data_IF_407267926757
#
_entry.id   IF_407267926757
#
_cell.length_a   1.000
_cell.length_b   1.000
_cell.length_c   1.000
_cell.angle_alpha   90.00
_cell.angle_beta   90.00
_cell.angle_gamma   90.00
#
_symmetry.space_group_name_H-M   'P 1'
#
loop_
_entity.id
_entity.type
_entity.pdbx_description
1 polymer ?
#
# COMPACT_ATOMS: atom_id res chain seq x y z
N UNK A 1 -46.69 48.41 36.12
CA UNK A 1 -45.96 46.61 36.52
C UNK A 1 -44.98 46.41 35.20
N UNK A 2 -43.82 46.33 35.79
CA UNK A 2 -42.64 45.71 34.54
C UNK A 2 -42.89 44.32 34.51
N UNK A 3 -43.15 43.58 33.27
CA UNK A 3 -43.08 42.61 32.53
C UNK A 3 -41.36 42.59 32.12
N UNK A 4 -40.87 41.88 32.64
CA UNK A 4 -39.20 41.15 31.98
C UNK A 4 -39.68 40.80 30.70
N UNK A 5 -39.32 40.88 29.97
CA UNK A 5 -38.82 39.71 29.03
C UNK A 5 -37.41 39.15 29.35
N UNK A 6 -37.41 38.01 29.69
CA UNK A 6 -36.13 37.22 29.21
C UNK A 6 -35.98 36.35 27.89
N UNK A 7 -35.01 36.83 27.12
CA UNK A 7 -34.53 36.24 26.09
C UNK A 7 -33.63 35.54 26.24
N UNK A 8 -34.29 34.08 25.85
CA UNK A 8 -33.71 32.45 25.97
C UNK A 8 -32.68 32.75 25.06
N UNK A 9 -30.95 33.14 25.59
CA UNK A 9 -30.33 32.26 24.21
C UNK A 9 -30.39 30.97 24.07
N UNK A 10 -30.64 30.52 22.96
CA UNK A 10 -30.18 28.64 22.70
C UNK A 10 -29.41 29.08 21.72
N UNK A 11 -28.14 28.48 22.57
CA UNK A 11 -26.93 28.06 22.07
C UNK A 11 -27.12 26.95 21.19
N UNK A 12 -27.32 26.82 19.83
CA UNK A 12 -27.34 25.67 18.95
C UNK A 12 -25.62 24.76 19.28
N UNK A 13 -25.34 24.58 19.93
CA UNK A 13 -24.31 23.44 20.24
C UNK A 13 -24.25 22.45 18.90
N UNK A 14 -23.32 22.77 17.90
CA UNK A 14 -23.62 21.83 16.73
C UNK A 14 -22.59 21.08 17.36
N UNK A 15 -22.49 19.86 17.52
CA UNK A 15 -21.65 18.71 18.16
C UNK A 15 -21.82 17.90 16.77
N UNK A 16 -20.82 18.86 15.60
CA UNK A 16 -20.43 18.06 14.65
C UNK A 16 -19.59 16.09 15.26
N UNK A 17 -20.23 15.25 15.38
CA UNK A 17 -19.81 14.38 15.72
C UNK A 17 -19.32 13.38 14.26
N UNK A 18 -18.26 14.17 13.72
CA UNK A 18 -17.24 13.18 12.95
C UNK A 18 -17.73 12.09 13.17
N UNK A 19 -18.24 11.11 12.48
CA UNK A 19 -18.21 9.56 12.84
C UNK A 19 -17.20 9.22 12.09
N UNK A 20 -16.03 8.79 12.28
CA UNK A 20 -14.39 8.59 11.86
C UNK A 20 -15.17 7.19 11.13
N UNK A 21 -15.42 7.25 9.80
CA UNK A 21 -16.16 5.90 9.09
C UNK A 21 -15.67 4.70 9.25
N UNK A 22 -14.97 4.04 10.37
CA UNK A 22 -13.85 2.80 10.30
C UNK A 22 -14.45 1.67 9.36
N UNK A 23 -13.62 2.11 8.21
CA UNK A 23 -13.48 0.93 7.03
C UNK A 23 -13.25 -0.53 7.49
N UNK A 24 -14.91 -1.10 7.29
CA UNK A 24 -14.98 -2.21 7.93
C UNK A 24 -13.36 -3.41 6.94
N UNK A 25 -12.86 -4.06 8.00
CA UNK A 25 -11.45 -5.13 7.39
C UNK A 25 -12.95 -6.07 7.30
N UNK A 26 -12.85 -6.43 6.24
CA UNK A 26 -13.28 -8.03 5.93
C UNK A 26 -12.32 -8.97 6.84
N UNK A 27 -12.87 -9.41 7.92
CA UNK A 27 -12.17 -10.48 8.70
C UNK A 27 -11.88 -11.81 8.08
N UNK A 28 -12.75 -12.09 6.71
CA UNK A 28 -12.60 -13.09 6.15
C UNK A 28 -11.41 -13.22 5.25
N UNK A 29 -9.83 -14.13 5.19
CA UNK A 29 -8.81 -14.50 4.43
C UNK A 29 -9.12 -15.25 3.67
N UNK A 30 -8.32 -14.37 2.38
CA UNK A 30 -9.15 -15.22 1.43
C UNK A 30 -7.49 -15.86 0.36
N UNK A 31 -7.61 -16.56 -0.24
CA UNK A 31 -6.74 -17.38 -0.93
C UNK A 31 -6.46 -18.61 -0.27
N UNK A 32 -5.42 -19.49 -0.78
CA UNK A 32 -5.22 -20.98 0.15
C UNK A 32 -4.01 -20.69 1.05
N UNK A 33 -5.08 -21.46 1.92
CA UNK A 33 -4.06 -21.69 3.46
C UNK A 33 -3.16 -22.11 3.83
N UNK A 34 -1.60 -21.82 3.94
CA UNK A 34 -0.42 -22.76 4.17
C UNK A 34 -0.04 -22.46 5.01
N UNK A 35 0.39 -23.27 6.20
CA UNK A 35 0.88 -23.30 7.51
C UNK A 35 2.46 -22.97 7.30
N UNK A 36 2.95 -22.06 8.22
CA UNK A 36 4.30 -22.11 8.53
C UNK A 36 5.32 -22.23 8.97
N UNK A 37 6.53 -22.60 9.40
CA UNK A 37 6.86 -22.83 10.83
C UNK A 37 7.40 -21.82 11.15
N UNK A 38 6.73 -20.39 11.25
CA UNK A 38 6.89 -19.18 12.17
C UNK A 38 5.69 -19.27 12.71
N UNK A 39 5.80 -19.13 14.32
CA UNK A 39 4.68 -19.25 15.10
C UNK A 39 4.17 -17.44 14.85
N UNK A 40 5.17 -16.64 14.77
CA UNK A 40 4.17 -14.79 14.88
C UNK A 40 3.39 -15.34 13.50
N UNK A 41 3.88 -15.50 12.33
CA UNK A 41 2.75 -16.01 11.14
C UNK A 41 2.57 -17.31 10.55
N UNK A 42 1.72 -18.03 11.19
CA UNK A 42 1.97 -19.78 11.29
C UNK A 42 1.18 -19.53 10.33
N UNK A 43 0.42 -18.68 9.26
CA UNK A 43 -0.40 -19.35 8.46
C UNK A 43 -0.26 -18.04 7.19
N UNK A 44 0.11 -18.15 6.08
CA UNK A 44 0.06 -17.45 4.82
C UNK A 44 -0.71 -17.83 3.57
N UNK A 45 -0.88 -16.86 2.85
CA UNK A 45 -2.09 -16.90 2.21
C UNK A 45 -1.58 -17.03 0.73
N UNK A 46 -1.81 -18.08 -0.53
CA UNK A 46 -1.30 -18.13 -1.54
C UNK A 46 -2.52 -17.97 -2.31
N UNK A 47 -2.37 -16.93 -3.43
CA UNK A 47 -2.96 -15.93 -4.41
C UNK A 47 -3.78 -15.05 -3.33
N UNK A 48 -3.52 -14.92 -2.44
CA UNK A 48 -4.57 -13.98 -1.51
C UNK A 48 -3.56 -13.77 -0.22
N UNK A 49 -4.62 -12.97 1.21
CA UNK A 49 -3.53 -12.72 1.94
C UNK A 49 -4.82 -12.52 3.50
N UNK A 50 -4.29 -12.49 4.58
CA UNK A 50 -5.25 -12.53 5.66
C UNK A 50 -6.40 -11.24 5.62
N UNK A 51 -5.39 -10.37 5.87
CA UNK A 51 -6.32 -8.56 6.06
C UNK A 51 -5.68 -7.95 5.12
N UNK A 52 -6.16 -7.02 5.06
CA UNK A 52 -5.56 -5.92 4.57
C UNK A 52 -5.46 -4.38 5.95
N UNK A 53 -4.54 -3.62 5.58
CA UNK A 53 -4.61 -2.26 6.75
C UNK A 53 -4.02 -1.14 5.97
N UNK A 54 -4.73 -0.09 5.97
CA UNK A 54 -3.82 1.51 5.87
C UNK A 54 -2.69 1.73 6.96
N UNK A 55 -1.37 1.47 6.66
CA UNK A 55 -0.82 1.94 7.87
C UNK A 55 0.22 3.68 7.41
N UNK A 56 -0.23 4.08 8.12
CA UNK A 56 0.56 6.08 8.29
C UNK A 56 2.29 5.73 8.35
N UNK A 57 2.95 5.82 7.32
CA UNK A 57 4.28 6.17 7.59
C UNK A 57 4.51 7.71 7.81
N UNK A 58 5.18 7.76 8.81
CA UNK A 58 5.79 9.18 9.04
C UNK A 58 7.11 9.31 7.65
N UNK A 59 7.13 10.57 7.20
CA UNK A 59 8.04 11.02 6.32
C UNK A 59 8.64 12.39 6.65
N UNK A 60 10.01 12.36 7.24
CA UNK A 60 10.94 13.52 7.74
C UNK A 60 11.59 13.77 6.30
N UNK A 61 11.08 15.12 5.49
CA UNK A 61 12.41 15.89 4.79
C UNK A 61 12.59 17.13 5.70
N UNK A 62 13.94 16.69 5.51
CA UNK A 62 14.89 18.63 6.12
C UNK A 62 13.94 18.74 7.61
N UNK A 63 12.71 19.95 7.20
CA UNK A 63 12.57 20.00 8.90
C UNK A 63 10.99 19.87 8.56
N UNK A 64 10.35 19.34 7.98
CA UNK A 64 8.77 19.23 7.53
C UNK A 64 8.88 17.30 7.67
N UNK A 65 7.48 17.61 8.22
CA UNK A 65 7.29 15.89 8.09
C UNK A 65 5.61 15.98 7.49
N UNK A 66 5.51 14.47 7.03
CA UNK A 66 4.29 14.04 6.13
C UNK A 66 3.80 12.95 6.51
N UNK A 67 2.59 12.33 6.47
CA UNK A 67 2.23 11.40 6.28
C UNK A 67 1.86 10.48 5.44
N UNK A 68 2.55 9.23 4.85
CA UNK A 68 2.39 8.47 3.33
C UNK A 68 1.78 7.62 4.27
N UNK A 69 0.40 7.09 3.40
CA UNK A 69 -0.45 6.10 3.61
C UNK A 69 0.09 5.20 2.69
N UNK A 70 0.64 3.55 3.70
CA UNK A 70 0.44 2.51 3.08
C UNK A 70 -0.17 1.65 3.13
N UNK A 71 -0.90 0.74 1.39
CA UNK A 71 -1.87 -0.04 1.81
C UNK A 71 -0.84 -1.16 2.11
N UNK A 72 -0.97 -2.28 2.96
CA UNK A 72 -0.56 -3.31 3.30
C UNK A 72 -1.62 -4.23 3.02
N UNK A 73 -1.17 -5.60 2.59
CA UNK A 73 -1.99 -6.85 2.55
C UNK A 73 -1.13 -8.08 3.18
N UNK A 74 -1.84 -8.18 4.45
CA UNK A 74 -0.56 -8.94 5.36
C UNK A 74 -0.74 -10.52 5.23
N UNK A 75 0.32 -11.66 5.33
CA UNK A 75 0.54 -12.58 5.90
C UNK A 75 0.35 -13.59 3.77
N UNK A 76 0.63 -12.72 3.28
CA UNK A 76 0.59 -12.98 1.85
C UNK A 76 1.58 -14.15 1.61
N UNK A 77 1.47 -14.86 0.89
CA UNK A 77 2.30 -16.14 0.07
C UNK A 77 4.03 -15.47 -0.16
N UNK A 78 4.13 -13.97 -0.86
CA UNK A 78 5.04 -13.58 -0.76
C UNK A 78 5.20 -12.03 -0.94
N UNK A 79 5.98 -11.28 -0.10
CA UNK A 79 6.10 -10.10 -0.43
C UNK A 79 6.33 -9.14 -1.62
N UNK A 80 6.01 -10.07 -2.57
CA UNK A 80 6.56 -9.39 -4.06
C UNK A 80 5.34 -9.31 -4.88
N UNK A 81 3.90 -9.84 -4.15
CA UNK A 81 2.91 -9.92 -5.03
C UNK A 81 2.34 -8.77 -5.42
N UNK A 82 2.40 -7.20 -4.84
CA UNK A 82 2.02 -6.18 -5.36
C UNK A 82 2.72 -5.55 -6.15
N UNK A 83 4.31 -6.08 -6.25
CA UNK A 83 4.99 -5.64 -7.74
C UNK A 83 4.80 -6.71 -8.48
N UNK A 84 4.79 -8.20 -8.85
CA UNK A 84 4.22 -9.04 -9.26
C UNK A 84 3.05 -8.36 -10.31
N UNK A 85 1.84 -7.91 -9.32
CA UNK A 85 0.71 -7.62 -9.98
C UNK A 85 0.77 -6.25 -10.71
N UNK A 86 1.81 -5.43 -10.39
CA UNK A 86 2.04 -4.58 -11.38
C UNK A 86 2.76 -4.51 -12.68
N UNK A 87 3.54 -5.58 -12.59
CA UNK A 87 4.46 -5.94 -13.43
C UNK A 87 3.37 -6.67 -14.33
N UNK A 88 2.46 -7.75 -14.38
CA UNK A 88 1.78 -8.63 -14.96
C UNK A 88 0.56 -7.68 -15.71
N UNK A 89 0.46 -6.84 -15.35
CA UNK A 89 -0.46 -5.66 -15.94
C UNK A 89 -0.08 -4.40 -16.89
N UNK A 90 1.01 -3.71 -16.35
CA UNK A 90 1.58 -3.07 -17.00
C UNK A 90 3.08 -3.12 -17.61
N UNK A 91 4.00 -4.25 -17.28
CA UNK A 91 5.03 -4.34 -18.04
C UNK A 91 5.82 -4.04 -16.86
N UNK A 92 7.36 -4.25 -17.21
CA UNK A 92 8.39 -3.39 -16.27
C UNK A 92 8.49 -1.86 -15.90
N UNK A 93 8.44 -1.57 -14.72
CA UNK A 93 8.68 -0.82 -13.83
C UNK A 93 9.17 0.40 -14.13
N UNK A 94 8.86 1.82 -14.15
CA UNK A 94 9.73 2.54 -14.88
C UNK A 94 11.00 3.20 -14.27
N UNK A 95 11.06 3.38 -12.79
CA UNK A 95 11.96 3.13 -11.60
C UNK A 95 11.99 2.21 -10.80
N UNK A 96 12.95 2.83 -9.86
CA UNK A 96 13.08 2.13 -8.80
C UNK A 96 14.00 2.66 -8.02
N UNK A 97 13.82 2.50 -6.59
CA UNK A 97 14.14 3.19 -5.69
C UNK A 97 14.79 2.58 -4.17
N UNK A 98 16.43 2.57 -4.20
CA UNK A 98 16.77 1.57 -3.07
C UNK A 98 17.44 2.09 -1.61
N UNK A 99 16.64 1.52 -0.86
CA UNK A 99 16.48 2.30 0.42
C UNK A 99 17.85 1.86 1.36
N UNK A 100 18.97 3.07 1.56
CA UNK A 100 20.27 3.02 2.50
C UNK A 100 19.77 1.48 3.71
N UNK A 101 20.71 0.56 3.48
CA UNK A 101 20.21 -0.81 4.25
C UNK A 101 19.42 -1.56 4.19
N UNK A 102 18.91 -1.57 3.03
CA UNK A 102 17.73 -2.45 2.16
C UNK A 102 18.24 -3.12 1.32
N UNK A 103 17.49 -4.66 1.51
CA UNK A 103 17.98 -5.57 0.18
C UNK A 103 17.09 -5.65 -0.45
N UNK A 104 16.14 -5.09 -0.60
CA UNK A 104 14.94 -4.99 -1.73
C UNK A 104 14.40 -3.69 -2.51
N UNK A 105 13.99 -3.47 -3.69
CA UNK A 105 13.41 -2.13 -4.32
C UNK A 105 12.26 -1.95 -4.08
N UNK A 106 12.10 -0.30 -3.73
CA UNK A 106 10.76 -0.11 -4.39
C UNK A 106 10.84 -0.12 -5.93
N UNK A 107 9.61 -0.63 -6.41
CA UNK A 107 9.62 -0.56 -7.63
C UNK A 107 8.63 0.60 -7.90
N UNK A 108 7.99 1.48 -8.99
CA UNK A 108 7.45 2.13 -9.41
C UNK A 108 7.36 2.66 -10.76
N UNK A 109 5.87 2.51 -10.76
CA UNK A 109 4.92 2.61 -12.25
C UNK A 109 3.94 4.23 -12.05
N UNK A 110 4.77 5.32 -13.23
CA UNK A 110 4.38 6.32 -13.10
C UNK A 110 3.11 6.32 -14.26
N UNK A 111 1.95 7.34 -14.31
CA UNK A 111 1.24 7.49 -15.52
C UNK A 111 0.60 6.38 -15.30
N UNK A 112 -0.10 5.11 -15.00
CA UNK A 112 -0.81 4.36 -14.77
C UNK A 112 -2.21 4.68 -14.62
N UNK A 113 -3.35 3.81 -15.51
CA UNK A 113 -4.43 4.04 -15.33
C UNK A 113 -4.64 3.02 -14.92
N UNK A 114 -5.30 2.74 -13.32
CA UNK A 114 -5.08 1.82 -12.72
C UNK A 114 -6.96 1.19 -12.48
N UNK A 115 -8.00 2.07 -12.99
CA UNK A 115 -9.14 2.11 -13.09
C UNK A 115 -9.99 2.54 -14.40
N UNK A 116 -10.85 1.19 -14.51
CA UNK A 116 -10.79 0.80 -16.51
C UNK A 116 -11.71 2.31 -16.50
N UNK A 117 -12.95 2.50 -15.83
CA UNK A 117 -13.91 3.60 -15.91
C UNK A 117 -13.11 5.41 -15.12
N UNK A 118 -11.88 5.11 -15.15
CA UNK A 118 -11.35 6.56 -14.60
C UNK A 118 -10.34 7.05 -15.32
N UNK A 119 -10.30 7.96 -16.09
CA UNK A 119 -9.39 8.44 -17.29
C UNK A 119 -7.80 9.11 -16.35
N UNK A 120 -8.15 8.94 -14.88
CA UNK A 120 -7.08 9.39 -13.91
C UNK A 120 -5.65 8.62 -13.83
N UNK A 121 -4.69 9.27 -14.09
CA UNK A 121 -3.62 8.46 -14.35
C UNK A 121 -2.32 8.18 -12.40
N UNK A 122 -1.79 7.06 -12.18
CA UNK A 122 -1.70 6.98 -11.18
C UNK A 122 -0.20 6.83 -10.96
N UNK A 123 0.68 7.11 -10.17
CA UNK A 123 1.66 6.22 -9.73
C UNK A 123 2.02 5.33 -8.36
N UNK A 124 2.23 4.45 -8.98
CA UNK A 124 2.32 3.31 -7.87
C UNK A 124 3.72 2.92 -7.46
N UNK A 125 4.03 2.90 -6.10
CA UNK A 125 5.15 2.31 -6.10
C UNK A 125 4.94 1.30 -5.13
N UNK A 126 5.48 0.12 -5.29
CA UNK A 126 4.83 -1.34 -5.14
C UNK A 126 6.71 -1.38 -3.76
N UNK A 127 6.26 -2.21 -3.29
CA UNK A 127 7.25 -3.11 -1.56
C UNK A 127 6.32 -4.12 -1.43
N UNK A 128 7.75 -4.28 -0.60
CA UNK A 128 6.79 -5.61 0.84
C UNK A 128 8.10 -6.31 1.87
N UNK A 129 8.02 -6.34 2.69
CA UNK A 129 8.16 -7.68 3.63
C UNK A 129 8.36 -8.46 3.91
N UNK A 130 9.04 -9.33 3.90
CA UNK A 130 9.32 -10.98 4.44
C UNK A 130 10.37 -10.48 5.80
N UNK A 131 9.94 -10.64 6.60
CA UNK A 131 10.55 -11.04 8.02
C UNK A 131 10.05 -12.31 9.30
N UNK A 132 10.85 -12.52 10.18
CA UNK A 132 10.34 -13.64 11.10
C UNK A 132 8.74 -12.45 11.95
N UNK A 133 9.03 -11.55 11.50
CA UNK A 133 7.70 -10.62 12.76
C UNK A 133 6.61 -10.48 11.48
N UNK A 134 7.02 -9.87 10.70
CA UNK A 134 5.85 -9.43 9.06
C UNK A 134 6.45 -10.34 7.67
N UNK A 135 5.09 -10.37 7.38
CA UNK A 135 4.78 -11.13 5.92
C UNK A 135 3.66 -10.10 5.22
N UNK A 136 4.46 -9.27 4.12
CA UNK A 136 3.00 -8.27 3.58
C UNK A 136 3.37 -8.14 2.73
N UNK A 137 2.83 -7.62 1.89
CA UNK A 137 2.96 -6.83 0.19
C UNK A 137 2.23 -5.48 0.56
N UNK A 138 2.54 -4.51 0.21
CA UNK A 138 2.17 -2.86 0.00
C UNK A 138 2.46 -2.35 -1.41
N UNK A 139 1.36 -1.42 -1.18
CA UNK A 139 1.88 0.00 -2.36
C UNK A 139 1.06 1.07 -1.81
N UNK A 140 2.21 1.91 -2.09
CA UNK A 140 1.50 3.51 -2.03
C UNK A 140 0.90 3.81 -3.43
N UNK A 141 0.17 4.81 -3.64
CA UNK A 141 -0.61 5.34 -4.95
C UNK A 141 -0.76 6.62 -4.86
N UNK A 142 -0.67 7.57 -5.60
CA UNK A 142 -0.35 9.06 -6.07
C UNK A 142 -1.34 9.53 -6.83
N UNK A 143 -1.72 10.23 -7.25
CA UNK A 143 -2.46 10.97 -8.83
C UNK A 143 -1.56 11.65 -9.48
N UNK A 144 -2.02 12.53 -10.20
CA UNK A 144 -1.51 13.16 -10.87
C UNK A 144 -1.05 14.41 -10.59
N UNK A 145 -1.44 14.80 -9.50
CA UNK A 145 -1.55 15.83 -8.57
C UNK A 145 -0.69 15.91 -7.51
N UNK A 146 0.02 14.23 -7.02
CA UNK A 146 0.59 13.69 -6.25
C UNK A 146 0.01 13.76 -4.84
N UNK A 147 -1.30 13.89 -4.77
CA UNK A 147 -2.45 13.52 -3.83
C UNK A 147 -2.39 12.00 -3.11
N UNK A 148 -1.91 11.45 -2.13
CA UNK A 148 -2.01 10.17 -1.05
C UNK A 148 -3.44 10.04 -1.65
N UNK A 149 -3.44 9.22 -2.46
CA UNK A 149 -4.56 8.32 -2.58
C UNK A 149 -5.30 7.29 -1.36
N UNK A 150 -4.67 6.69 -0.53
CA UNK A 150 -5.12 5.98 0.67
C UNK A 150 -5.54 6.69 1.58
N UNK A 151 -5.23 8.64 1.47
CA UNK A 151 -5.42 9.20 2.63
C UNK A 151 -6.96 9.59 3.51
N UNK A 152 -8.16 9.88 4.12
CA UNK A 152 -8.87 9.68 3.73
C UNK A 152 -10.01 10.34 3.60
N UNK A 153 -9.53 11.30 2.76
CA UNK A 153 -10.70 12.09 1.58
C UNK A 153 -10.67 12.29 0.31
N UNK A 154 -9.54 10.93 -0.22
CA UNK A 154 -9.65 10.71 -1.55
C UNK A 154 -10.86 9.58 -2.48
N UNK A 155 -10.91 10.25 -2.77
CA UNK A 155 -12.77 10.35 -3.33
C UNK A 155 -12.75 8.50 -3.87
N UNK A 156 -11.85 7.97 -4.71
CA UNK A 156 -11.25 6.73 -5.18
C UNK A 156 -10.96 5.97 -4.79
N UNK A 157 -10.46 6.00 -3.04
CA UNK A 157 -9.87 5.08 -2.20
C UNK A 157 -10.40 3.85 -1.93
N UNK A 158 -11.47 4.19 -1.75
CA UNK A 158 -12.01 2.13 -1.77
C UNK A 158 -11.97 1.10 -2.97
N UNK A 159 -12.03 2.70 -4.16
CA UNK A 159 -11.91 1.74 -5.63
C UNK A 159 -10.73 1.26 -5.68
N UNK A 160 -9.47 1.84 -5.23
CA UNK A 160 -8.16 1.07 -5.66
C UNK A 160 -7.83 -0.10 -4.44
N UNK A 161 -8.59 0.20 -3.15
CA UNK A 161 -8.02 -0.54 -2.04
C UNK A 161 -8.54 -2.06 -2.91
N UNK A 162 -9.63 -1.93 -3.67
CA UNK A 162 -10.20 -3.37 -4.50
C UNK A 162 -9.92 -3.37 -5.35
N UNK A 163 -9.28 -2.96 -6.03
CA UNK A 163 -8.64 -2.84 -7.56
C UNK A 163 -7.47 -3.78 -6.57
N UNK A 164 -6.13 -3.83 -6.14
CA UNK A 164 -5.41 -4.29 -5.31
C UNK A 164 -5.81 -5.37 -4.90
N UNK A 165 -7.24 -5.58 -3.73
CA UNK A 165 -7.29 -6.86 -2.91
C UNK A 165 -7.72 -7.95 -4.62
N UNK A 166 -8.24 -7.35 -5.32
CA UNK A 166 -9.01 -8.05 -6.39
C UNK A 166 -7.85 -8.83 -7.02
N UNK A 167 -7.10 -8.17 -7.77
CA UNK A 167 -5.81 -8.26 -8.47
C UNK A 167 -4.68 -9.83 -7.89
N UNK A 168 -4.15 -9.40 -6.43
CA UNK A 168 -3.73 -10.34 -5.71
C UNK A 168 -4.15 -11.59 -5.65
N UNK A 169 -5.89 -12.07 -5.90
CA UNK A 169 -6.21 -13.21 -5.86
C UNK A 169 -6.00 -13.62 -7.17
N UNK A 170 -5.88 -13.06 -8.46
CA UNK A 170 -5.99 -13.59 -9.45
C UNK A 170 -4.50 -13.56 -10.27
N UNK A 171 -3.28 -13.43 -9.16
CA UNK A 171 -2.16 -13.11 -10.31
C UNK A 171 -1.99 -14.19 -10.91
N UNK A 172 -0.99 -14.09 -12.02
CA UNK A 172 -0.53 -15.03 -13.08
C UNK A 172 0.48 -16.11 -12.60
N UNK A 173 0.77 -16.85 -12.72
CA UNK A 173 1.12 -18.22 -12.31
C UNK A 173 2.53 -18.34 -13.27
N UNK A 174 2.52 -16.93 -14.36
CA UNK A 174 4.19 -16.82 -14.58
C UNK A 174 5.45 -16.29 -14.00
N UNK A 175 6.57 -16.93 -14.59
CA UNK A 175 7.72 -16.64 -13.71
C UNK A 175 8.45 -15.21 -14.42
N UNK A 176 7.93 -14.81 -15.71
CA UNK A 176 8.80 -13.71 -15.97
C UNK A 176 8.84 -12.39 -15.36
N UNK A 177 8.24 -11.75 -14.27
CA UNK A 177 8.50 -11.14 -13.23
C UNK A 177 9.77 -11.45 -12.35
N UNK A 178 9.76 -12.49 -11.90
CA UNK A 178 10.92 -13.13 -11.05
C UNK A 178 12.11 -12.86 -11.60
N UNK A 179 12.08 -13.30 -12.66
CA UNK A 179 13.55 -13.40 -13.66
C UNK A 179 13.81 -11.90 -13.45
N UNK A 180 12.80 -10.76 -14.10
CA UNK A 180 13.48 -9.69 -14.03
C UNK A 180 13.84 -9.02 -12.57
N UNK A 181 13.02 -9.84 -11.53
CA UNK A 181 13.45 -9.24 -10.48
C UNK A 181 15.05 -9.65 -9.82
N UNK A 182 15.00 -11.10 -10.07
CA UNK A 182 16.16 -11.33 -9.58
C UNK A 182 17.42 -10.62 -10.11
N UNK A 183 17.04 -10.47 -12.00
CA UNK A 183 18.21 -9.73 -12.33
C UNK A 183 18.83 -8.65 -12.03
N UNK A 184 17.65 -7.76 -11.61
CA UNK A 184 18.05 -6.35 -11.09
C UNK A 184 18.49 -6.46 -9.60
N UNK A 185 18.28 -7.57 -8.59
CA UNK A 185 19.03 -7.69 -7.43
C UNK A 185 20.52 -8.12 -7.59
N UNK A 186 20.45 -8.96 -8.52
CA UNK A 186 22.36 -9.17 -8.61
C UNK A 186 22.64 -8.32 -9.11
N UNK A 187 22.46 -7.15 -10.58
CA UNK A 187 23.30 -6.13 -10.68
C UNK A 187 23.26 -5.41 -9.78
N UNK A 188 22.53 -4.80 -8.71
CA UNK A 188 22.42 -4.13 -7.74
C UNK A 188 23.91 -4.61 -6.81
N UNK A 189 23.64 -5.49 -6.46
CA UNK A 189 24.66 -6.43 -5.47
C UNK A 189 25.80 -6.27 -5.26
N UNK A 190 26.36 -6.22 -7.42
CA UNK A 190 27.38 -5.99 -7.69
C UNK A 190 28.05 -4.61 -7.87
N UNK A 191 27.25 -4.16 -8.11
CA UNK A 191 27.27 -2.49 -8.13
C UNK A 191 27.84 -2.03 -6.75
N UNK A 192 27.32 -2.50 -5.77
CA UNK A 192 27.44 -2.27 -4.50
C UNK A 192 28.91 -2.61 -3.94
N UNK A 193 29.16 -4.24 -4.44
CA UNK A 193 30.54 -4.48 -4.25
C UNK A 193 31.41 -3.98 -4.95
N UNK A 194 31.12 -3.40 -6.35
CA UNK A 194 32.26 -2.78 -6.65
C UNK A 194 32.83 -1.24 -6.23
N UNK A 195 31.63 -1.10 -5.45
CA UNK A 195 31.83 0.88 -4.90
C UNK A 195 32.69 0.96 -3.30
N UNK A 196 32.77 -0.74 -2.31
CA UNK A 196 33.19 -0.93 -1.50
C UNK A 196 34.81 -1.72 -1.73
N UNK A 197 35.15 -1.95 -3.09
CA UNK A 197 36.47 -2.93 -3.48
C UNK A 197 37.64 -1.79 -3.60
N UNK A 198 38.25 -2.39 -2.38
CA UNK A 198 39.62 -1.32 -2.75
C UNK A 198 40.74 -1.25 -3.96
#
# INVERSE_FOLDING_TARGET
MKKQLVILLISAVILSCTATKTVKTTDEAVGIKQKTSNPNNPYIYKNGYKNWKIKPNLIIQDADSTYLNELRFNAVFSAMYTQKLMFDKYGKWDKEIWLEGDSTPILIWENRQLIDSNPELFTVAATGTESITEMFASVNVFNSKKQDCFSQQYPAKDTLIHFFATAIRNLKSNHTFYTQYWKLKTQHSEEQYRTVAP
#
